data_IF_260504379803
#
_entry.id   IF_260504379803
#
_cell.length_a   1.000
_cell.length_b   1.000
_cell.length_c   1.000
_cell.angle_alpha   90.00
_cell.angle_beta   90.00
_cell.angle_gamma   90.00
#
_symmetry.space_group_name_H-M   'P 1'
#
loop_
_entity.id
_entity.type
_entity.pdbx_description
1 polymer ?
#
# COMPACT_ATOMS: atom_id res chain seq x y z
N UNK A 1 47.45 60.86 10.98
CA UNK A 1 46.76 60.09 11.77
C UNK A 1 45.60 59.74 11.25
N UNK A 2 45.13 58.69 11.36
CA UNK A 2 44.56 57.68 9.84
C UNK A 2 42.74 57.38 10.25
N UNK A 3 41.88 58.54 9.24
CA UNK A 3 40.93 58.02 9.03
C UNK A 3 40.48 56.48 8.95
N UNK A 4 39.18 55.91 9.86
CA UNK A 4 38.97 54.68 8.99
C UNK A 4 38.29 54.59 9.76
N UNK A 5 36.97 54.76 9.56
CA UNK A 5 35.11 54.89 9.55
C UNK A 5 35.05 53.37 9.17
N UNK A 6 34.61 52.63 10.53
CA UNK A 6 33.33 51.69 10.60
C UNK A 6 32.83 51.49 9.27
N UNK A 7 33.35 50.38 8.79
CA UNK A 7 32.71 49.36 7.62
C UNK A 7 31.44 48.65 8.85
N UNK A 8 30.54 49.11 9.28
CA UNK A 8 29.21 49.10 9.71
C UNK A 8 28.32 48.52 8.67
N UNK A 9 28.34 47.24 7.73
CA UNK A 9 27.61 46.98 6.67
C UNK A 9 27.05 45.45 6.62
N UNK A 10 27.59 45.37 7.79
CA UNK A 10 26.02 43.36 7.39
C UNK A 10 25.16 43.85 8.53
N UNK A 11 24.31 44.25 7.89
CA UNK A 11 22.75 44.42 8.08
C UNK A 11 22.56 42.88 8.91
N UNK A 12 22.13 42.66 10.05
CA UNK A 12 21.62 41.80 10.96
C UNK A 12 20.17 41.15 10.71
N UNK A 13 20.00 40.55 9.20
CA UNK A 13 18.52 40.13 9.02
C UNK A 13 18.52 39.49 10.40
N UNK A 14 17.01 39.35 10.36
CA UNK A 14 16.03 39.29 11.67
C UNK A 14 16.51 37.77 11.86
N UNK A 15 17.67 37.30 13.07
CA UNK A 15 18.07 36.83 13.81
C UNK A 15 16.94 35.94 14.36
N UNK A 16 16.24 35.47 13.50
CA UNK A 16 14.66 34.20 14.15
C UNK A 16 14.97 33.38 15.30
N UNK A 17 14.79 33.51 16.08
CA UNK A 17 15.43 32.29 17.37
C UNK A 17 15.19 31.04 16.68
N UNK A 18 16.30 30.03 16.55
CA UNK A 18 16.14 28.63 16.30
C UNK A 18 15.10 27.88 16.44
N UNK A 19 14.47 28.65 17.86
CA UNK A 19 13.55 27.42 18.28
C UNK A 19 11.98 27.94 17.24
N UNK A 20 11.99 28.97 16.82
CA UNK A 20 11.00 29.58 15.98
C UNK A 20 11.02 28.55 14.65
N UNK A 21 11.99 28.52 14.42
CA UNK A 21 11.80 27.74 13.35
C UNK A 21 12.08 26.19 13.06
N UNK A 22 12.31 25.35 14.52
CA UNK A 22 12.12 23.96 14.87
C UNK A 22 10.96 23.92 14.90
N UNK A 23 9.67 24.86 15.54
CA UNK A 23 8.58 24.39 15.50
C UNK A 23 7.75 24.47 14.93
N UNK A 24 8.01 25.94 13.80
CA UNK A 24 7.31 25.87 12.45
C UNK A 24 7.36 24.81 11.10
N UNK A 25 8.72 24.21 11.57
CA UNK A 25 9.39 23.10 10.66
C UNK A 25 7.95 21.56 11.06
N UNK A 26 8.37 21.47 12.20
CA UNK A 26 7.18 20.74 12.80
C UNK A 26 5.98 20.78 12.61
N UNK A 27 5.23 21.79 13.08
CA UNK A 27 3.76 22.00 12.11
C UNK A 27 3.62 21.59 10.76
N UNK A 28 4.86 22.27 9.91
CA UNK A 28 4.66 21.64 9.03
C UNK A 28 4.71 20.02 8.14
N UNK A 29 5.17 19.20 8.82
CA UNK A 29 5.78 18.27 9.08
C UNK A 29 4.08 17.39 9.08
N UNK A 30 3.14 17.79 10.41
CA UNK A 30 2.36 17.64 10.95
C UNK A 30 0.99 17.75 9.70
N UNK A 31 0.97 18.90 9.12
CA UNK A 31 0.27 18.80 8.00
C UNK A 31 0.39 18.07 7.14
N UNK A 32 1.85 18.13 6.31
CA UNK A 32 2.30 16.97 5.63
C UNK A 32 1.77 15.48 5.49
N UNK A 33 2.34 15.33 6.98
CA UNK A 33 2.00 13.50 7.44
C UNK A 33 0.01 13.72 7.41
N UNK A 34 -0.42 14.11 7.85
CA UNK A 34 -2.18 14.45 7.87
C UNK A 34 -2.60 14.38 6.32
N UNK A 35 -1.99 15.02 5.96
CA UNK A 35 -2.22 14.89 4.21
C UNK A 35 -2.34 13.45 3.77
N UNK A 36 -1.14 13.09 4.10
CA UNK A 36 -0.63 11.34 3.61
C UNK A 36 -1.49 10.92 4.01
N UNK A 37 -1.97 10.39 5.58
CA UNK A 37 -2.96 10.15 6.58
C UNK A 37 -4.07 9.65 5.53
N UNK A 38 -4.49 11.50 5.00
CA UNK A 38 -5.95 11.31 4.54
C UNK A 38 -6.04 10.35 3.33
N UNK A 39 -4.72 10.70 2.06
CA UNK A 39 -4.67 10.27 1.10
C UNK A 39 -4.45 8.56 1.22
N UNK A 40 -3.97 7.79 1.91
CA UNK A 40 -3.78 6.56 2.10
C UNK A 40 -4.85 5.77 2.56
N UNK A 41 -5.92 6.38 3.21
CA UNK A 41 -7.16 6.11 3.80
C UNK A 41 -8.15 5.32 2.01
N UNK A 42 -8.13 6.04 1.12
CA UNK A 42 -8.66 5.48 -0.38
C UNK A 42 -7.52 4.60 -0.79
N UNK A 43 -6.41 4.60 -1.31
CA UNK A 43 -5.47 3.52 -1.19
C UNK A 43 -5.31 2.24 -0.53
N UNK A 44 -5.39 2.67 0.76
CA UNK A 44 -5.49 1.28 1.95
C UNK A 44 -6.79 0.83 1.23
N UNK A 45 -7.96 0.68 1.31
CA UNK A 45 -9.57 0.70 1.11
C UNK A 45 -9.07 -0.33 -0.42
N UNK A 46 -8.57 0.71 -1.71
CA UNK A 46 -8.39 0.17 -2.96
C UNK A 46 -7.75 -1.51 -2.79
N UNK A 47 -6.53 -1.34 -1.93
CA UNK A 47 -5.61 -2.27 -1.78
C UNK A 47 -6.23 -3.43 -1.22
N UNK A 48 -7.03 -3.29 -0.22
CA UNK A 48 -7.64 -4.27 0.51
C UNK A 48 -9.37 -4.72 -0.56
N UNK A 49 -9.60 -3.80 -1.06
CA UNK A 49 -10.81 -4.12 -1.90
C UNK A 49 -10.40 -5.32 -3.45
N UNK A 50 -9.05 -4.85 -3.57
CA UNK A 50 -8.06 -5.41 -4.63
C UNK A 50 -7.86 -7.08 -4.49
N UNK A 51 -7.76 -7.08 -2.52
CA UNK A 51 -6.95 -8.43 -2.07
C UNK A 51 -7.83 -9.12 -2.16
N UNK A 52 -9.65 -8.39 -1.48
CA UNK A 52 -10.88 -9.36 -1.43
C UNK A 52 -10.99 -9.63 -2.62
N UNK A 53 -11.12 -9.25 -3.74
CA UNK A 53 -11.52 -9.83 -5.35
C UNK A 53 -10.63 -10.50 -5.66
N UNK A 54 -9.64 -10.61 -5.61
CA UNK A 54 -8.46 -12.06 -6.26
C UNK A 54 -8.53 -12.31 -5.34
N UNK A 55 -9.00 -12.78 -3.91
CA UNK A 55 -9.22 -13.98 -3.38
C UNK A 55 -10.21 -14.75 -3.46
N UNK A 56 -11.59 -14.00 -3.87
CA UNK A 56 -12.94 -14.19 -4.17
C UNK A 56 -12.58 -15.13 -5.69
N UNK A 57 -12.28 -14.40 -6.68
CA UNK A 57 -11.54 -14.85 -7.83
C UNK A 57 -10.72 -16.26 -8.10
N UNK A 58 -9.46 -16.56 -6.94
CA UNK A 58 -9.32 -17.41 -6.30
C UNK A 58 -9.56 -18.63 -6.00
N UNK A 59 -10.42 -18.51 -4.75
CA UNK A 59 -11.37 -19.42 -4.11
C UNK A 59 -12.27 -19.64 -5.55
N UNK A 60 -12.86 -19.18 -6.07
CA UNK A 60 -13.96 -19.27 -7.36
C UNK A 60 -13.24 -20.12 -8.50
N UNK A 61 -12.06 -20.05 -8.64
CA UNK A 61 -11.25 -20.47 -9.81
C UNK A 61 -10.81 -21.92 -8.85
N UNK A 62 -10.10 -22.32 -7.61
CA UNK A 62 -9.92 -23.34 -6.82
C UNK A 62 -11.79 -24.05 -7.43
N UNK A 63 -12.57 -23.65 -6.52
CA UNK A 63 -14.15 -24.56 -6.53
C UNK A 63 -13.83 -24.62 -8.02
N UNK A 64 -14.04 -24.19 -9.31
CA UNK A 64 -14.09 -24.55 -10.49
C UNK A 64 -13.15 -25.39 -10.99
N UNK A 65 -12.21 -25.84 -10.58
CA UNK A 65 -10.41 -26.60 -11.27
C UNK A 65 -10.82 -27.73 -10.20
N UNK A 66 -11.10 -27.79 -8.96
CA UNK A 66 -11.03 -28.67 -7.82
C UNK A 66 -12.67 -29.45 -8.42
N UNK A 67 -13.57 -29.03 -8.77
CA UNK A 67 -14.91 -29.75 -8.61
C UNK A 67 -15.02 -30.41 -9.98
N UNK A 68 -14.23 -30.42 -11.26
CA UNK A 68 -13.70 -31.30 -12.10
C UNK A 68 -12.65 -32.64 -11.69
N UNK A 69 -12.02 -32.21 -11.31
CA UNK A 69 -10.70 -33.05 -10.74
C UNK A 69 -10.61 -33.96 -9.79
N UNK A 70 -11.66 -33.48 -8.08
CA UNK A 70 -12.09 -34.33 -7.01
C UNK A 70 -12.74 -35.07 -7.60
N UNK A 71 -13.73 -35.29 -8.29
CA UNK A 71 -14.49 -36.13 -9.03
C UNK A 71 -13.65 -36.99 -10.38
N UNK A 72 -12.35 -38.03 -10.03
CA UNK A 72 -12.37 -38.18 -11.21
C UNK A 72 -13.09 -39.03 -12.37
N UNK A 73 -13.78 -38.11 -12.98
CA UNK A 73 -14.61 -38.26 -14.24
C UNK A 73 -14.13 -38.25 -15.67
N UNK A 74 -13.07 -39.50 -15.49
CA UNK A 74 -12.61 -39.97 -16.73
C UNK A 74 -13.52 -40.57 -17.61
N UNK A 75 -14.57 -39.34 -18.43
CA UNK A 75 -15.06 -39.73 -19.93
C UNK A 75 -14.47 -40.63 -20.78
N UNK A 76 -13.90 -41.80 -21.01
CA UNK A 76 -13.64 -42.96 -21.65
C UNK A 76 -14.69 -43.02 -23.10
N UNK A 77 -14.07 -42.63 -24.03
CA UNK A 77 -14.75 -42.61 -25.12
C UNK A 77 -15.22 -43.64 -25.68
N UNK A 78 -16.69 -43.85 -25.65
CA UNK A 78 -16.72 -45.35 -26.07
C UNK A 78 -17.66 -46.10 -24.96
N UNK A 79 -17.56 -45.73 -23.60
CA UNK A 79 -17.89 -46.42 -22.40
C UNK A 79 -18.75 -45.59 -21.77
N UNK A 80 -19.12 -44.36 -22.06
CA UNK A 80 -20.09 -43.66 -21.16
C UNK A 80 -19.10 -43.18 -19.47
N UNK A 81 -19.83 -42.59 -18.87
CA UNK A 81 -19.04 -41.63 -17.66
C UNK A 81 -19.36 -42.81 -16.69
N UNK A 82 -18.19 -43.02 -16.07
CA UNK A 82 -17.94 -43.93 -14.95
C UNK A 82 -17.36 -43.70 -14.26
N UNK A 83 -18.00 -43.84 -12.49
CA UNK A 83 -17.78 -42.54 -11.43
C UNK A 83 -16.47 -43.68 -10.46
N UNK A 84 -15.62 -43.40 -10.67
CA UNK A 84 -14.40 -44.27 -9.71
C UNK A 84 -14.12 -43.62 -8.41
N UNK A 85 -14.28 -44.18 -7.46
CA UNK A 85 -14.58 -44.60 -5.92
C UNK A 85 -13.44 -44.81 -5.71
N UNK A 86 -12.60 -44.06 -5.53
CA UNK A 86 -10.83 -44.70 -4.76
C UNK A 86 -11.04 -45.11 -3.46
N UNK A 87 -11.69 -46.48 -3.25
CA UNK A 87 -11.42 -47.20 -1.87
C UNK A 87 -9.68 -47.49 -1.51
N UNK A 88 -9.54 -46.65 -0.27
CA UNK A 88 -7.74 -46.48 -0.40
C UNK A 88 -8.33 -47.27 0.94
N UNK A 89 -7.58 -48.57 1.48
CA UNK A 89 -7.26 -49.56 2.74
C UNK A 89 -6.34 -48.98 3.06
#
# INVERSE_FOLDING_TARGET
MKDGLTAAGQAPGPNVSPDGSVRVSFAFLAVVALGVLVAAYPLASLAVLTAVVALAAMARSFVRHVAPETVGRVSLPGLGTVEYRFTRG
#
